data_IF_459791580438
#
_entry.id   IF_459791580438
#
_cell.length_a   1.000
_cell.length_b   1.000
_cell.length_c   1.000
_cell.angle_alpha   90.00
_cell.angle_beta   90.00
_cell.angle_gamma   90.00
#
_symmetry.space_group_name_H-M   'P 1'
#
loop_
_entity.id
_entity.type
_entity.pdbx_description
1 polymer ?
#
# COMPACT_ATOMS: atom_id res chain seq x y z
N UNK A 1 -2.98 40.78 -16.66
CA UNK A 1 -3.43 40.48 -15.45
C UNK A 1 -2.87 38.89 -14.77
N UNK A 2 -2.88 39.14 -13.69
CA UNK A 2 -2.61 37.52 -12.72
C UNK A 2 -3.54 36.92 -12.98
N UNK A 3 -3.82 35.29 -12.58
CA UNK A 3 -3.42 34.80 -11.66
C UNK A 3 -3.08 33.09 -11.44
N UNK A 4 -2.04 32.45 -11.30
CA UNK A 4 -2.00 30.77 -11.12
C UNK A 4 -3.12 30.08 -10.55
N UNK A 5 -3.33 28.85 -10.30
CA UNK A 5 -2.51 27.84 -9.45
C UNK A 5 -1.75 27.27 -9.79
N UNK A 6 -0.67 27.30 -8.68
CA UNK A 6 0.36 26.45 -8.45
C UNK A 6 0.11 25.13 -9.18
N UNK A 7 0.44 24.45 -9.69
CA UNK A 7 1.23 22.72 -10.05
C UNK A 7 2.21 23.13 -9.39
N UNK A 8 2.59 23.01 -8.09
CA UNK A 8 3.79 22.78 -7.37
C UNK A 8 3.02 21.43 -6.00
N UNK A 9 4.11 20.68 -6.67
CA UNK A 9 5.38 20.08 -7.42
C UNK A 9 5.36 19.29 -7.88
N UNK A 10 5.94 18.44 -9.34
CA UNK A 10 6.66 16.89 -9.62
C UNK A 10 7.74 16.93 -7.86
N UNK A 11 7.01 16.07 -7.65
CA UNK A 11 7.87 14.97 -7.28
C UNK A 11 8.32 14.15 -8.93
N UNK A 12 9.63 13.99 -8.41
CA UNK A 12 9.86 12.92 -9.49
C UNK A 12 9.56 11.39 -8.88
N UNK A 13 8.21 10.63 -9.33
CA UNK A 13 7.74 9.68 -9.04
C UNK A 13 8.74 8.72 -9.07
N UNK A 14 9.43 8.64 -8.11
CA UNK A 14 10.89 7.25 -7.67
C UNK A 14 9.87 6.21 -8.13
N UNK A 15 10.93 5.96 -9.25
CA UNK A 15 10.57 4.47 -9.95
C UNK A 15 10.09 3.15 -8.80
N UNK A 16 9.09 3.29 -8.39
CA UNK A 16 8.48 2.12 -7.00
C UNK A 16 7.54 1.72 -7.70
N UNK A 17 7.75 0.57 -8.68
CA UNK A 17 6.75 -0.09 -8.91
C UNK A 17 5.68 -0.64 -8.39
N UNK A 18 4.52 -0.40 -8.28
CA UNK A 18 3.13 -0.98 -7.35
C UNK A 18 3.94 -2.26 -7.10
N UNK A 19 3.39 -2.15 -5.47
CA UNK A 19 3.43 -3.22 -4.97
C UNK A 19 2.93 -4.21 -5.31
N UNK A 20 2.81 -5.57 -5.30
CA UNK A 20 2.17 -6.63 -5.93
C UNK A 20 1.24 -7.43 -4.71
N UNK A 21 -0.01 -8.15 -4.57
CA UNK A 21 -0.68 -8.84 -3.84
C UNK A 21 0.16 -9.70 -3.43
N UNK A 22 1.05 -10.43 -4.02
CA UNK A 22 2.13 -11.64 -3.92
C UNK A 22 3.12 -11.09 -2.95
N UNK A 23 3.26 -9.58 -2.99
CA UNK A 23 4.74 -9.05 -2.40
C UNK A 23 4.10 -8.62 -1.03
N UNK A 24 2.86 -8.45 -0.71
CA UNK A 24 2.05 -8.34 0.42
C UNK A 24 2.02 -9.55 1.44
N UNK A 25 1.75 -10.55 0.71
CA UNK A 25 1.34 -11.83 1.34
C UNK A 25 2.80 -12.44 1.33
N UNK A 26 3.79 -12.43 0.72
CA UNK A 26 5.46 -12.35 1.16
C UNK A 26 6.17 -12.24 2.10
N UNK A 27 6.04 -10.88 2.31
CA UNK A 27 6.50 -9.98 3.61
C UNK A 27 5.72 -9.92 4.35
N UNK A 28 4.24 -10.61 4.66
CA UNK A 28 3.78 -11.01 5.63
C UNK A 28 3.94 -12.16 6.52
N UNK A 29 4.01 -12.72 5.55
CA UNK A 29 3.90 -14.90 6.06
C UNK A 29 6.15 -14.56 6.54
N UNK A 30 6.90 -13.84 5.94
CA UNK A 30 8.13 -13.60 6.47
C UNK A 30 8.72 -13.08 7.89
N UNK A 31 7.34 -12.34 8.41
CA UNK A 31 7.01 -12.14 9.67
C UNK A 31 6.23 -13.09 10.57
N UNK A 32 5.57 -14.28 9.89
CA UNK A 32 4.61 -15.15 10.18
C UNK A 32 3.62 -14.96 11.12
N UNK A 33 3.14 -13.92 10.14
CA UNK A 33 1.79 -12.39 10.51
C UNK A 33 0.58 -13.53 9.95
N UNK A 34 -0.60 -13.60 10.27
CA UNK A 34 -2.14 -13.80 9.76
C UNK A 34 -2.47 -12.54 8.97
N UNK A 35 -3.46 -12.74 7.58
CA UNK A 35 -3.84 -11.86 7.48
C UNK A 35 -4.71 -10.87 8.73
N UNK A 36 -5.19 -11.42 9.30
CA UNK A 36 -5.78 -10.51 10.64
C UNK A 36 -4.90 -9.55 10.94
N UNK A 37 -3.99 -10.11 11.54
CA UNK A 37 -2.67 -9.39 12.25
C UNK A 37 -2.17 -7.91 11.42
N UNK A 38 -2.22 -8.35 10.22
CA UNK A 38 -1.64 -7.28 9.60
C UNK A 38 -3.30 -5.95 9.76
N UNK A 39 -4.02 -6.72 9.05
CA UNK A 39 -5.56 -5.81 8.93
C UNK A 39 -5.55 -5.22 10.26
N UNK A 40 -5.54 -5.75 11.33
CA UNK A 40 -5.09 -5.12 12.81
C UNK A 40 -4.35 -3.83 12.84
N UNK A 41 -2.82 -4.51 12.59
CA UNK A 41 -1.64 -3.86 12.24
C UNK A 41 -2.40 -1.96 11.65
N UNK A 42 -2.70 -2.59 10.80
CA UNK A 42 -3.12 -0.86 9.58
C UNK A 42 -4.38 -0.57 10.22
N UNK A 43 -5.50 -1.15 10.61
CA UNK A 43 -6.56 -0.46 11.40
C UNK A 43 -8.16 -0.90 10.06
N UNK A 44 -7.52 -2.22 8.90
CA UNK A 44 -8.25 -2.26 8.43
C UNK A 44 -9.02 -3.56 8.46
N UNK A 45 -9.97 -3.98 7.40
CA UNK A 45 -10.73 -5.05 7.52
C UNK A 45 -9.58 -6.32 7.03
N UNK A 46 -10.09 -7.56 7.56
CA UNK A 46 -8.92 -8.89 6.79
C UNK A 46 -9.40 -9.03 5.01
N UNK A 47 -11.15 -8.70 5.09
CA UNK A 47 -11.34 -9.47 3.52
C UNK A 47 -10.49 -8.29 2.80
N UNK A 48 -10.22 -6.99 3.43
CA UNK A 48 -9.57 -6.16 2.84
C UNK A 48 -7.65 -6.71 2.00
N UNK A 49 -7.49 -7.26 2.92
CA UNK A 49 -5.87 -7.63 3.24
C UNK A 49 -6.25 -9.14 1.86
N UNK A 50 -7.26 -9.46 2.55
CA UNK A 50 -7.55 -10.54 1.28
C UNK A 50 -7.40 -10.66 -0.13
N UNK A 51 -8.34 -9.38 -0.67
CA UNK A 51 -8.95 -8.92 -1.82
C UNK A 51 -7.69 -8.51 -2.06
N UNK A 52 -6.49 -7.83 -1.64
CA UNK A 52 -5.18 -7.05 -2.00
C UNK A 52 -4.27 -7.98 -2.28
N UNK A 53 -3.79 -9.15 -1.36
CA UNK A 53 -3.06 -10.62 -2.05
C UNK A 53 -3.78 -11.32 -2.94
N UNK A 54 -5.06 -11.42 -3.32
CA UNK A 54 -5.38 -11.84 -4.48
C UNK A 54 -5.54 -10.68 -6.10
N UNK A 55 -5.35 -9.59 -5.56
CA UNK A 55 -5.27 -9.00 -6.57
C UNK A 55 -6.73 -8.44 -7.22
N UNK A 56 -8.05 -8.68 -6.39
CA UNK A 56 -9.28 -8.74 -6.19
C UNK A 56 -9.47 -7.04 -5.99
N UNK A 57 -8.46 -6.19 -6.08
CA UNK A 57 -8.51 -4.91 -5.40
C UNK A 57 -7.76 -4.22 -5.59
N UNK A 58 -7.46 -2.93 -5.88
CA UNK A 58 -6.78 -2.69 -6.19
C UNK A 58 -6.24 -1.57 -5.43
N UNK A 59 -5.08 -1.32 -4.98
CA UNK A 59 -3.96 -0.38 -4.30
C UNK A 59 -4.18 0.88 -4.23
N UNK A 60 -5.26 1.65 -3.34
CA UNK A 60 -5.08 3.05 -2.83
C UNK A 60 -3.80 3.13 -2.58
N UNK A 61 -3.38 4.74 -2.68
CA UNK A 61 -1.82 5.13 -2.70
C UNK A 61 -1.56 5.50 -1.43
N UNK A 62 -3.00 5.77 -0.03
CA UNK A 62 -2.84 5.25 1.29
C UNK A 62 -2.26 4.37 1.87
N UNK A 63 -3.11 3.46 1.40
CA UNK A 63 -3.03 1.62 1.83
C UNK A 63 -0.93 1.30 1.03
N UNK A 64 -1.13 1.99 0.26
CA UNK A 64 0.00 2.02 0.01
C UNK A 64 1.33 1.90 0.53
N UNK A 65 1.54 3.37 0.85
CA UNK A 65 2.37 3.83 1.97
C UNK A 65 2.16 3.02 3.41
N UNK A 66 0.86 2.89 3.74
CA UNK A 66 0.78 1.69 4.57
C UNK A 66 1.21 0.73 4.71
N UNK A 67 1.27 -0.10 3.80
CA UNK A 67 1.93 -1.17 3.94
C UNK A 67 3.32 -1.21 3.85
N UNK A 68 4.34 -0.36 3.10
CA UNK A 68 5.81 0.05 2.95
C UNK A 68 5.99 0.09 4.32
N UNK A 69 5.64 1.10 5.04
CA UNK A 69 5.46 1.36 6.13
C UNK A 69 5.83 -0.10 7.18
N UNK A 70 4.63 -0.64 6.90
CA UNK A 70 4.56 -1.83 8.34
C UNK A 70 5.15 -2.73 7.83
N UNK A 71 5.18 -3.56 6.28
CA UNK A 71 5.81 -4.68 5.97
C UNK A 71 7.24 -4.27 5.90
N UNK A 72 7.65 -2.69 5.57
CA UNK A 72 9.30 -2.63 5.21
C UNK A 72 9.79 -3.31 3.88
N UNK A 73 8.69 -3.00 2.86
CA UNK A 73 8.71 -3.41 1.66
C UNK A 73 9.15 -1.67 0.77
#
# INVERSE_FOLDING_TARGET
>A
MSNRPIYKAQLPPASTKPITGQEIRDARKSRGWSQARLAGTLGVSQQLISHLEFGRRELTPEIEVSLRKVLKL
#
